data_IF_874487475119
#
_entry.id   IF_874487475119
#
_cell.length_a   1.000
_cell.length_b   1.000
_cell.length_c   1.000
_cell.angle_alpha   90.00
_cell.angle_beta   90.00
_cell.angle_gamma   90.00
#
_symmetry.space_group_name_H-M   'P 1'
#
loop_
_entity.id
_entity.type
_entity.pdbx_description
1 polymer ?
#
# COMPACT_ATOMS: atom_id res chain seq x y z
N UNK A 1 28.23 -29.67 43.79
CA UNK A 1 27.45 -29.86 43.00
C UNK A 1 26.12 -28.93 42.87
N UNK A 2 26.32 -27.54 42.01
CA UNK A 2 25.03 -27.21 41.33
C UNK A 2 25.13 -26.15 40.41
N UNK A 3 24.88 -25.92 39.49
CA UNK A 3 25.13 -25.57 38.08
C UNK A 3 24.65 -23.49 38.51
N UNK A 4 25.69 -22.88 37.78
CA UNK A 4 25.34 -21.58 36.94
C UNK A 4 25.23 -21.64 35.29
N UNK A 5 23.99 -21.57 35.10
CA UNK A 5 24.14 -21.65 32.97
C UNK A 5 24.50 -19.91 33.40
N UNK A 6 25.41 -19.93 32.42
CA UNK A 6 25.47 -18.21 31.85
C UNK A 6 24.43 -17.83 30.58
N UNK A 7 23.41 -17.56 30.41
CA UNK A 7 22.83 -17.40 29.32
C UNK A 7 23.31 -15.92 29.16
N UNK A 8 23.68 -16.07 27.67
CA UNK A 8 24.05 -15.07 27.26
C UNK A 8 22.27 -14.62 26.03
N UNK A 9 21.94 -13.01 26.45
CA UNK A 9 20.73 -12.76 25.52
C UNK A 9 21.30 -11.93 24.23
N UNK A 10 20.82 -12.86 23.18
CA UNK A 10 20.93 -12.39 21.72
C UNK A 10 19.49 -11.16 21.60
N UNK A 11 20.69 -10.13 21.62
CA UNK A 11 19.64 -8.99 20.65
C UNK A 11 19.05 -9.43 19.00
N UNK A 12 17.45 -9.68 19.28
CA UNK A 12 16.83 -9.88 17.53
C UNK A 12 16.54 -8.51 16.83
N UNK A 13 17.39 -8.51 15.87
CA UNK A 13 17.15 -6.94 15.18
C UNK A 13 15.51 -7.32 14.40
N UNK A 14 14.25 -6.40 14.84
CA UNK A 14 13.19 -6.17 14.49
C UNK A 14 12.89 -5.57 12.77
N UNK A 15 12.38 -6.33 12.07
CA UNK A 15 12.23 -5.80 10.74
C UNK A 15 11.59 -4.51 10.41
N UNK A 16 12.13 -3.39 9.83
CA UNK A 16 11.97 -2.01 9.91
C UNK A 16 10.32 -1.88 8.95
N UNK A 17 9.21 -1.46 9.62
CA UNK A 17 8.12 -1.04 9.10
C UNK A 17 7.86 -0.91 7.93
N UNK A 18 7.10 -1.42 7.24
CA UNK A 18 6.89 -1.60 5.27
C UNK A 18 5.86 -0.33 5.23
N UNK A 19 5.42 0.47 6.52
CA UNK A 19 4.22 1.47 6.10
C UNK A 19 5.10 2.76 6.56
N UNK A 20 5.95 2.91 7.07
CA UNK A 20 7.19 4.50 6.77
C UNK A 20 6.83 4.62 5.33
N UNK A 21 7.47 3.59 4.52
CA UNK A 21 8.15 3.68 3.16
C UNK A 21 6.78 4.07 2.09
N UNK A 22 5.77 3.59 2.89
CA UNK A 22 4.17 3.83 1.72
C UNK A 22 3.96 5.67 2.44
N UNK A 23 3.91 5.57 3.53
CA UNK A 23 3.38 6.96 3.93
C UNK A 23 4.57 7.83 3.02
N UNK A 24 5.81 7.91 3.14
CA UNK A 24 6.91 8.86 2.39
C UNK A 24 6.78 8.60 0.93
N UNK A 25 6.01 7.61 0.02
CA UNK A 25 6.21 7.47 -1.00
C UNK A 25 4.80 8.38 -1.36
N UNK A 26 3.56 8.65 -0.71
CA UNK A 26 2.78 9.36 -0.62
C UNK A 26 3.04 10.40 -0.46
N UNK A 27 3.97 10.93 0.11
CA UNK A 27 4.31 12.47 0.52
C UNK A 27 5.03 13.31 -0.46
N UNK A 28 5.81 12.16 -1.20
CA UNK A 28 6.84 12.76 -2.36
C UNK A 28 6.21 12.83 -3.51
N UNK A 29 4.82 12.28 -4.20
CA UNK A 29 4.51 12.19 -5.06
C UNK A 29 3.31 13.60 -5.09
N UNK A 30 3.35 13.84 -3.89
CA UNK A 30 2.41 15.47 -4.12
C UNK A 30 3.40 16.64 -4.62
N UNK A 31 4.69 16.49 -4.66
CA UNK A 31 5.75 17.32 -4.86
C UNK A 31 5.67 17.51 -6.24
N UNK A 32 5.37 16.40 -6.97
CA UNK A 32 5.69 16.30 -8.39
C UNK A 32 4.99 18.41 -9.14
N UNK A 33 5.93 18.88 -9.56
CA UNK A 33 5.55 19.84 -10.34
C UNK A 33 4.34 19.46 -11.62
N UNK A 34 3.11 20.68 -11.29
CA UNK A 34 1.95 20.35 -11.92
C UNK A 34 2.66 20.12 -14.13
N UNK A 35 3.63 20.51 -14.65
CA UNK A 35 4.09 20.63 -16.01
C UNK A 35 4.44 19.17 -16.28
N UNK A 36 4.57 18.15 -15.27
CA UNK A 36 5.14 16.72 -14.99
C UNK A 36 4.41 15.70 -14.92
N UNK A 37 2.81 16.27 -14.90
CA UNK A 37 1.34 15.34 -14.94
C UNK A 37 1.32 15.08 -16.54
N UNK A 38 1.29 13.83 -16.54
CA UNK A 38 0.63 13.58 -17.31
C UNK A 38 -0.31 14.42 -18.48
N UNK A 39 0.10 14.76 -19.62
CA UNK A 39 -1.19 15.92 -20.40
C UNK A 39 -0.88 15.01 -22.56
N UNK A 40 -1.47 15.70 -22.62
CA UNK A 40 -1.74 14.99 -24.37
C UNK A 40 -0.66 15.56 -25.40
N UNK A 41 -0.04 16.33 -24.48
CA UNK A 41 1.65 17.19 -24.90
C UNK A 41 2.68 16.88 -24.61
N UNK A 42 2.33 16.05 -23.73
CA UNK A 42 4.04 16.08 -22.74
C UNK A 42 4.29 14.44 -22.32
N UNK A 43 3.76 13.63 -23.28
CA UNK A 43 4.25 12.19 -22.64
C UNK A 43 5.67 11.52 -22.88
N UNK A 44 7.25 12.27 -23.74
CA UNK A 44 8.20 11.66 -23.89
C UNK A 44 8.50 12.87 -22.55
N UNK A 45 7.90 13.77 -21.70
CA UNK A 45 9.06 14.42 -20.76
C UNK A 45 8.26 13.11 -19.74
N UNK A 46 6.97 13.38 -19.43
CA UNK A 46 6.78 12.85 -18.36
C UNK A 46 7.18 10.63 -18.09
N UNK A 47 7.34 10.45 -19.23
CA UNK A 47 7.87 9.04 -19.54
C UNK A 47 9.29 8.97 -18.97
N UNK A 48 9.87 10.31 -19.25
CA UNK A 48 11.80 10.45 -19.10
C UNK A 48 11.59 10.26 -17.51
N UNK A 49 10.46 11.34 -16.92
CA UNK A 49 10.07 11.83 -15.53
C UNK A 49 9.98 10.53 -15.10
N UNK A 50 8.96 9.52 -15.01
CA UNK A 50 8.25 8.14 -14.50
C UNK A 50 9.71 7.21 -14.70
N UNK A 51 10.02 7.21 -15.41
CA UNK A 51 11.40 6.02 -15.46
C UNK A 51 12.27 6.62 -14.78
N UNK A 52 12.83 7.66 -14.44
CA UNK A 52 13.95 8.04 -13.75
C UNK A 52 13.61 7.77 -11.98
N UNK A 53 12.28 8.40 -11.57
CA UNK A 53 11.97 8.25 -10.48
C UNK A 53 11.51 7.01 -10.00
N UNK A 54 11.29 6.19 -10.95
CA UNK A 54 11.00 5.00 -10.54
C UNK A 54 12.37 4.00 -10.22
N UNK A 55 13.25 4.23 -11.46
CA UNK A 55 14.70 3.93 -11.11
C UNK A 55 15.30 4.36 -10.21
N UNK A 56 14.80 5.45 -9.49
CA UNK A 56 15.63 6.07 -8.17
C UNK A 56 14.96 5.30 -6.80
N UNK A 57 14.16 4.57 -7.31
CA UNK A 57 12.96 3.85 -6.14
C UNK A 57 13.13 2.14 -6.34
N UNK A 58 13.81 1.73 -6.91
CA UNK A 58 14.73 0.26 -7.14
C UNK A 58 12.74 -0.27 -7.71
N UNK A 59 11.85 0.42 -7.92
CA UNK A 59 10.41 -0.17 -8.84
C UNK A 59 10.37 0.11 -10.22
N UNK A 60 11.42 0.23 -10.95
CA UNK A 60 11.60 0.64 -12.33
C UNK A 60 10.81 -1.17 -12.53
N UNK A 61 11.55 -1.56 -12.30
CA UNK A 61 11.28 -3.52 -12.55
C UNK A 61 10.00 -4.03 -12.81
N UNK A 62 9.24 -3.37 -11.58
CA UNK A 62 7.95 -3.59 -12.05
C UNK A 62 6.91 -2.81 -12.76
N UNK A 63 7.45 -1.55 -13.59
CA UNK A 63 6.71 -1.25 -15.17
C UNK A 63 7.67 -1.44 -16.17
N UNK A 64 8.48 -1.21 -16.00
CA UNK A 64 9.79 -2.05 -16.91
C UNK A 64 9.81 -3.00 -17.15
N UNK A 65 9.32 -4.13 -16.82
CA UNK A 65 8.42 -5.39 -17.25
C UNK A 65 9.74 -5.90 -17.51
N UNK A 66 11.04 -6.32 -17.06
CA UNK A 66 11.72 -7.60 -16.69
C UNK A 66 10.80 -9.06 -16.95
N UNK A 67 9.52 -8.77 -17.33
CA UNK A 67 8.63 -9.94 -17.69
C UNK A 67 10.11 -10.83 -18.48
N UNK A 68 9.76 -12.21 -17.47
CA UNK A 68 10.19 -13.41 -18.02
C UNK A 68 9.94 -13.62 -19.64
N UNK A 69 10.42 -14.10 -20.45
CA UNK A 69 9.68 -14.30 -21.45
C UNK A 69 8.82 -15.32 -21.34
N UNK A 70 7.41 -15.18 -21.88
CA UNK A 70 6.48 -16.42 -21.34
C UNK A 70 6.67 -17.91 -21.58
N UNK A 71 7.68 -18.32 -22.02
CA UNK A 71 8.02 -19.56 -22.24
C UNK A 71 8.65 -19.95 -21.13
N UNK A 72 9.42 -19.43 -20.14
CA UNK A 72 10.12 -19.36 -19.00
C UNK A 72 9.29 -19.56 -17.74
N UNK A 73 9.64 -21.03 -17.21
CA UNK A 73 8.82 -20.99 -16.19
C UNK A 73 8.91 -19.79 -14.61
N UNK A 74 9.71 -18.88 -14.87
CA UNK A 74 9.81 -17.98 -13.83
C UNK A 74 8.94 -16.64 -14.61
N UNK A 75 8.62 -16.77 -15.68
CA UNK A 75 7.10 -16.05 -16.21
C UNK A 75 5.57 -16.14 -15.14
N UNK A 76 5.46 -17.93 -14.59
CA UNK A 76 4.37 -18.17 -14.03
C UNK A 76 4.39 -17.00 -12.18
N UNK A 77 5.51 -17.82 -12.22
CA UNK A 77 6.11 -17.38 -10.60
C UNK A 77 6.00 -15.27 -10.25
N UNK A 78 6.27 -14.90 -11.71
CA UNK A 78 6.46 -13.24 -11.74
C UNK A 78 5.06 -12.95 -11.91
N UNK A 79 3.85 -13.41 -12.75
CA UNK A 79 2.97 -13.31 -13.33
C UNK A 79 1.82 -13.44 -11.92
N UNK A 80 2.08 -13.99 -10.77
CA UNK A 80 1.16 -14.67 -10.07
C UNK A 80 1.35 -13.60 -8.77
N UNK A 81 2.79 -13.38 -8.54
CA UNK A 81 3.20 -12.38 -7.45
C UNK A 81 2.33 -11.25 -7.96
N UNK A 82 2.77 -10.42 -9.22
CA UNK A 82 2.13 -8.76 -9.67
C UNK A 82 1.02 -8.97 -9.54
N UNK A 83 0.08 -10.28 -10.30
CA UNK A 83 -1.34 -10.27 -9.92
C UNK A 83 -1.79 -9.76 -8.46
N UNK A 84 -1.38 -11.10 -7.44
CA UNK A 84 -1.77 -10.70 -5.93
C UNK A 84 -1.08 -9.45 -5.51
N UNK A 85 0.10 -9.14 -5.82
CA UNK A 85 0.14 -7.63 -5.27
C UNK A 85 -0.84 -6.81 -6.25
N UNK A 86 -1.41 -6.96 -7.12
CA UNK A 86 -2.57 -5.53 -7.95
C UNK A 86 -3.70 -6.47 -7.60
N UNK A 87 -4.20 -7.23 -7.24
CA UNK A 87 -5.21 -7.54 -6.36
C UNK A 87 -5.74 -7.19 -5.46
N UNK A 88 -5.10 -7.57 -4.49
CA UNK A 88 -4.48 -7.03 -2.92
C UNK A 88 -5.26 -5.51 -2.70
N UNK A 89 -4.31 -4.93 -3.45
CA UNK A 89 -4.79 -3.48 -3.90
C UNK A 89 -5.95 -3.09 -4.37
N UNK A 90 -6.57 -3.51 -4.78
CA UNK A 90 -7.82 -3.50 -5.63
C UNK A 90 -8.84 -3.66 -4.49
N UNK A 91 -8.83 -4.77 -3.86
CA UNK A 91 -9.70 -5.56 -2.63
C UNK A 91 -9.49 -4.29 -1.58
N UNK A 92 -8.22 -3.81 -1.49
CA UNK A 92 -8.44 -2.29 -0.38
C UNK A 92 -8.73 -1.33 -0.84
N UNK A 93 -8.88 -0.94 -1.83
CA UNK A 93 -10.00 0.32 -2.24
C UNK A 93 -11.26 -0.28 -2.59
N UNK A 94 -11.49 -1.37 -2.82
CA UNK A 94 -12.87 -1.43 -2.61
C UNK A 94 -14.10 -1.70 -1.40
N UNK A 95 -12.99 -2.44 -0.65
CA UNK A 95 -13.41 -2.62 0.98
C UNK A 95 -13.34 -0.55 1.75
N UNK A 96 -12.29 -0.20 1.30
CA UNK A 96 -12.51 1.28 1.69
C UNK A 96 -13.76 2.14 1.20
N UNK A 97 -14.30 1.86 0.13
CA UNK A 97 -14.93 2.15 -0.68
C UNK A 97 -16.26 1.95 0.00
N UNK A 98 -17.13 0.57 0.86
CA UNK A 98 -17.91 0.34 0.78
C UNK A 98 -17.88 0.45 2.19
N UNK A 99 -16.96 0.90 2.84
CA UNK A 99 -16.98 0.74 4.57
C UNK A 99 -17.15 2.45 4.64
N UNK A 100 -16.40 3.93 3.86
CA UNK A 100 -17.11 5.34 3.39
C UNK A 100 -18.70 4.99 2.80
N UNK A 101 -18.93 4.18 2.34
CA UNK A 101 -20.47 4.31 1.81
C UNK A 101 -21.42 3.99 3.03
N UNK A 102 -20.86 3.08 3.71
CA UNK A 102 -21.89 2.60 4.87
C UNK A 102 -21.59 3.71 5.93
N UNK A 103 -20.80 4.50 6.54
CA UNK A 103 -20.37 5.77 7.02
C UNK A 103 -21.42 6.50 6.89
N UNK A 104 -21.31 6.96 5.43
CA UNK A 104 -22.52 8.17 4.91
C UNK A 104 -24.01 7.51 5.16
N UNK A 105 -23.90 6.67 4.59
CA UNK A 105 -25.39 5.93 4.78
C UNK A 105 -26.19 5.78 6.01
N UNK A 106 -25.02 5.79 6.92
CA UNK A 106 -25.74 5.50 8.32
C UNK A 106 -26.10 6.95 9.37
N UNK A 107 -27.46 6.62 9.78
CA UNK A 107 -28.01 7.44 10.26
C UNK A 107 -28.99 6.81 11.61
N UNK A 108 -29.05 8.48 12.32
CA UNK A 108 -29.01 7.58 13.84
C UNK A 108 -30.66 6.81 14.02
N UNK A 109 -31.63 7.39 12.90
CA UNK A 109 -32.93 6.82 13.26
C UNK A 109 -33.31 7.10 14.18
N UNK A 110 -34.17 5.83 15.43
CA UNK A 110 -34.53 5.45 16.17
C UNK A 110 -33.54 4.97 17.62
N UNK A 111 -32.40 4.72 17.69
CA UNK A 111 -31.27 4.96 18.21
C UNK A 111 -31.21 5.76 18.99
N UNK A 112 -30.23 5.43 20.04
CA UNK A 112 -29.79 6.13 21.30
C UNK A 112 -28.76 7.06 20.40
N UNK A 113 -28.35 8.50 20.87
CA UNK A 113 -26.98 8.81 20.55
C UNK A 113 -25.47 7.60 21.05
N UNK A 114 -25.66 7.00 22.13
CA UNK A 114 -24.42 6.18 22.26
C UNK A 114 -24.13 5.46 21.52
N UNK A 115 -25.57 5.03 20.82
CA UNK A 115 -25.65 3.34 20.39
C UNK A 115 -25.25 4.03 18.68
N UNK A 116 -25.49 4.63 18.55
CA UNK A 116 -25.20 5.51 16.87
C UNK A 116 -24.00 6.35 16.95
N UNK A 117 -23.26 6.57 17.87
CA UNK A 117 -21.85 6.63 18.04
C UNK A 117 -20.96 5.64 18.45
N UNK A 118 -21.08 4.73 19.11
CA UNK A 118 -20.56 3.03 19.24
C UNK A 118 -20.58 2.34 17.46
N UNK A 119 -21.51 2.14 16.60
CA UNK A 119 -21.57 2.12 15.08
C UNK A 119 -20.53 2.91 14.60
N UNK A 120 -20.71 4.24 14.65
CA UNK A 120 -19.68 5.11 13.69
C UNK A 120 -18.56 4.53 13.81
N UNK A 121 -18.02 4.64 15.49
CA UNK A 121 -16.43 4.52 15.84
C UNK A 121 -16.16 3.13 15.85
N UNK A 122 -17.11 2.05 14.82
CA UNK A 122 -16.32 0.73 14.89
C UNK A 122 -16.36 0.64 13.28
N UNK A 123 -17.28 1.43 13.06
CA UNK A 123 -16.66 1.49 11.23
C UNK A 123 -15.46 2.23 10.78
N UNK A 124 -15.38 3.58 11.53
CA UNK A 124 -14.25 4.15 11.54
C UNK A 124 -12.76 3.25 11.85
N UNK A 125 -12.92 2.62 12.76
CA UNK A 125 -12.09 1.52 13.27
C UNK A 125 -11.48 0.56 12.34
N UNK A 126 -12.70 -0.08 11.51
CA UNK A 126 -12.21 -0.67 9.83
C UNK A 126 -11.53 0.26 9.02
N UNK A 127 -11.52 0.85 9.12
CA UNK A 127 -11.33 2.29 8.08
C UNK A 127 -9.55 2.76 8.55
N UNK A 128 -8.94 2.63 9.82
CA UNK A 128 -7.84 2.93 10.25
C UNK A 128 -6.47 2.32 9.78
N UNK A 129 -6.93 0.63 9.05
CA UNK A 129 -5.65 -0.22 9.02
C UNK A 129 -5.67 0.15 7.47
N UNK A 130 -6.31 1.41 6.59
CA UNK A 130 -6.11 1.58 5.17
C UNK A 130 -5.24 2.80 5.04
N UNK A 131 -5.45 4.13 6.04
CA UNK A 131 -4.89 5.19 6.23
C UNK A 131 -3.44 5.44 5.86
#
# INVERSE_FOLDING_TARGET
>A
MSEVSKSTNQQVSNPITTNEVINTTTRELQNIQPGLCLNGKNYLKWSQFVQTFLKGKGKLSHLLRMRPKPDDLKFIAWDEEDSMANYSKVQDVAQIYKIRTKISSTKQGNRSVTEHAHMLQNLWQELDPYQ
#
